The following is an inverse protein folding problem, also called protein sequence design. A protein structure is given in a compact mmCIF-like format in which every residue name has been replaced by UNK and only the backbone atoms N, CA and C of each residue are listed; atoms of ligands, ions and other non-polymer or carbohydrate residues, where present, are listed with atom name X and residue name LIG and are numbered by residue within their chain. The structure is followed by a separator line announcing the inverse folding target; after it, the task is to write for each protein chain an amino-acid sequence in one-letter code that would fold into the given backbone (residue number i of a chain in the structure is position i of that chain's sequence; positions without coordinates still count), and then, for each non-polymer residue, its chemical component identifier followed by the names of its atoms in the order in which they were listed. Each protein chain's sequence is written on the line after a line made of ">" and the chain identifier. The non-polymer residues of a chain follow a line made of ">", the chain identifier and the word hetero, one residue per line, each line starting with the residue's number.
data_IF_156210404801
#
_entry.id   IF_156210404801
#
_cell.length_a   1.000
_cell.length_b   1.000
_cell.length_c   1.000
_cell.angle_alpha   90.00
_cell.angle_beta   90.00
_cell.angle_gamma   90.00
#
_symmetry.space_group_name_H-M   'P 1'
#
loop_
_entity.id
_entity.type
_entity.pdbx_description
1 polymer ?
#
# COMPACT_ATOMS: atom_id res chain seq x y z
N UNK A 1 -34.59 -30.64 50.12
CA UNK A 1 -33.56 -29.75 50.02
C UNK A 1 -32.56 -30.12 49.14
N UNK A 2 -31.56 -30.93 49.53
CA UNK A 2 -30.49 -31.67 48.53
C UNK A 2 -30.84 -31.67 46.69
N UNK A 3 -31.93 -31.94 46.67
CA UNK A 3 -32.31 -32.22 45.23
C UNK A 3 -33.00 -30.74 44.76
N UNK A 4 -32.83 -29.78 45.18
CA UNK A 4 -33.36 -28.40 45.06
C UNK A 4 -32.28 -27.67 44.79
N UNK A 5 -31.08 -28.23 45.45
CA UNK A 5 -29.42 -27.09 45.32
C UNK A 5 -28.51 -28.27 43.93
N UNK A 6 -29.23 -29.27 43.75
CA UNK A 6 -28.49 -30.12 42.38
C UNK A 6 -29.45 -29.24 41.25
N UNK A 7 -30.71 -29.08 41.47
CA UNK A 7 -31.55 -28.43 39.87
C UNK A 7 -30.98 -26.94 39.99
N UNK A 8 -30.78 -26.70 40.81
CA UNK A 8 -29.94 -24.87 41.00
C UNK A 8 -28.39 -24.72 40.65
N UNK A 9 -27.19 -25.93 40.75
CA UNK A 9 -26.35 -26.14 39.90
C UNK A 9 -26.14 -26.68 38.68
N UNK A 10 -27.25 -27.47 37.87
CA UNK A 10 -27.39 -28.19 36.57
C UNK A 10 -28.27 -26.61 35.88
N UNK A 11 -28.81 -25.79 36.48
CA UNK A 11 -29.37 -24.56 35.95
C UNK A 11 -28.34 -23.49 35.72
N UNK A 12 -27.26 -23.04 36.38
CA UNK A 12 -26.16 -22.03 36.67
C UNK A 12 -25.12 -22.82 35.95
N UNK A 13 -24.94 -23.88 35.73
CA UNK A 13 -23.51 -24.86 34.59
C UNK A 13 -24.43 -24.59 32.97
N UNK A 14 -25.58 -23.99 32.88
CA UNK A 14 -25.98 -23.17 31.28
C UNK A 14 -25.67 -22.50 30.80
N UNK A 15 -24.51 -21.61 31.47
CA UNK A 15 -24.31 -20.18 31.36
C UNK A 15 -23.04 -20.60 29.76
N UNK A 16 -24.15 -20.84 28.98
CA UNK A 16 -23.08 -21.26 27.35
C UNK A 16 -21.39 -20.19 27.53
N UNK A 17 -20.65 -20.86 27.44
CA UNK A 17 -19.23 -19.22 27.19
C UNK A 17 -19.63 -19.57 25.54
N UNK A 18 -19.84 -18.18 25.74
CA UNK A 18 -20.20 -17.23 25.00
C UNK A 18 -18.60 -16.95 24.32
N UNK A 19 -18.09 -17.99 23.39
CA UNK A 19 -16.86 -18.32 22.56
C UNK A 19 -16.07 -17.03 22.01
N UNK A 20 -15.68 -16.50 21.87
CA UNK A 20 -14.80 -15.19 21.27
C UNK A 20 -15.13 -15.11 20.27
N UNK A 21 -15.99 -14.21 19.69
CA UNK A 21 -16.37 -13.98 18.22
C UNK A 21 -15.19 -13.14 17.27
N UNK A 22 -14.81 -13.71 16.58
CA UNK A 22 -13.51 -13.47 15.53
C UNK A 22 -14.42 -13.31 14.08
N UNK A 23 -13.85 -12.39 12.82
CA UNK A 23 -13.67 -12.22 12.10
C UNK A 23 -12.15 -12.23 10.90
N UNK A 24 -12.67 -12.42 10.22
CA UNK A 24 -11.50 -11.76 9.06
C UNK A 24 -12.16 -11.07 7.45
N UNK A 25 -11.25 -10.26 6.94
CA UNK A 25 -11.42 -9.67 6.45
C UNK A 25 -10.37 -9.14 5.27
N UNK A 26 -10.27 -9.42 3.69
CA UNK A 26 -9.62 -9.24 3.17
C UNK A 26 -9.22 -7.51 2.25
N UNK A 27 -8.75 -6.92 3.42
CA UNK A 27 -8.70 -5.45 3.01
C UNK A 27 -8.19 -4.95 1.48
N UNK A 28 -7.75 -6.04 0.73
CA UNK A 28 -6.57 -5.54 -0.42
C UNK A 28 -8.10 -6.44 -1.84
N UNK A 29 -8.93 -6.91 -1.55
CA UNK A 29 -9.89 -7.54 -2.38
C UNK A 29 -10.99 -6.23 -2.26
N UNK A 30 -11.24 -5.62 -0.98
CA UNK A 30 -12.15 -4.48 -0.80
C UNK A 30 -11.51 -3.29 -1.23
N UNK A 31 -10.61 -2.88 -1.51
CA UNK A 31 -9.80 -2.05 -1.94
C UNK A 31 -9.61 -1.92 -3.67
N UNK A 32 -9.24 -3.19 -4.29
CA UNK A 32 -9.48 -4.06 -5.09
C UNK A 32 -10.58 -3.12 -5.99
N UNK A 33 -11.92 -3.36 -5.41
CA UNK A 33 -13.13 -3.40 -6.00
C UNK A 33 -13.64 -2.25 -5.79
N UNK A 34 -13.04 -1.03 -5.64
CA UNK A 34 -13.21 0.52 -4.79
C UNK A 34 -12.70 0.87 -6.53
N UNK A 35 -13.62 1.78 -7.15
CA UNK A 35 -13.18 2.47 -8.28
C UNK A 35 -12.38 3.47 -8.06
N UNK A 36 -12.20 4.54 -6.68
CA UNK A 36 -11.18 5.32 -6.23
C UNK A 36 -9.82 4.94 -6.07
N UNK A 37 -9.86 3.22 -6.11
CA UNK A 37 -8.92 2.73 -5.80
C UNK A 37 -8.15 3.01 -7.21
N UNK A 38 -8.78 2.23 -8.08
CA UNK A 38 -8.46 1.75 -9.55
C UNK A 38 -8.22 3.49 -10.00
N UNK A 39 -8.59 4.19 -9.93
CA UNK A 39 -8.39 5.86 -10.47
C UNK A 39 -7.15 5.90 -9.76
N UNK A 40 -6.88 6.20 -8.00
CA UNK A 40 -5.41 6.38 -7.61
C UNK A 40 -4.34 5.33 -8.35
N UNK A 41 -4.58 4.18 -8.61
CA UNK A 41 -3.40 3.12 -9.18
C UNK A 41 -2.88 3.79 -10.82
N UNK A 42 -4.76 4.41 -11.77
CA UNK A 42 -3.94 4.89 -13.10
C UNK A 42 -3.18 6.22 -12.96
N UNK A 43 -3.55 6.99 -11.53
CA UNK A 43 -2.44 8.16 -11.59
C UNK A 43 -1.00 8.11 -10.87
N UNK A 44 -1.34 7.18 -10.20
CA UNK A 44 0.52 7.00 -9.88
C UNK A 44 1.01 6.23 -10.70
N UNK A 45 0.61 5.39 -11.59
CA UNK A 45 1.35 4.50 -12.76
C UNK A 45 1.66 5.56 -13.82
N UNK A 46 1.12 6.94 -14.18
CA UNK A 46 0.93 7.34 -15.38
C UNK A 46 2.10 8.45 -14.23
N UNK A 47 2.04 9.24 -13.21
CA UNK A 47 3.05 9.93 -12.62
C UNK A 47 4.26 9.23 -12.35
N UNK A 48 4.46 8.03 -11.91
CA UNK A 48 5.63 7.25 -11.93
C UNK A 48 6.12 6.87 -13.27
N UNK A 49 5.38 6.90 -14.52
CA UNK A 49 5.98 6.93 -16.28
C UNK A 49 7.04 7.97 -16.40
N UNK A 50 6.07 9.14 -16.33
CA UNK A 50 6.50 10.32 -16.42
C UNK A 50 7.69 10.82 -16.10
N UNK A 51 7.67 10.50 -14.73
CA UNK A 51 9.39 10.69 -14.02
C UNK A 51 10.31 9.67 -14.20
N UNK A 52 9.78 8.33 -14.83
CA UNK A 52 10.99 7.04 -15.52
C UNK A 52 11.70 7.87 -16.48
N UNK A 53 10.69 8.27 -17.88
CA UNK A 53 10.88 9.15 -18.89
C UNK A 53 11.68 10.45 -18.63
N UNK A 54 11.51 11.15 -17.97
CA UNK A 54 12.36 12.23 -16.98
C UNK A 54 13.70 11.59 -16.78
N UNK A 55 13.83 10.99 -16.12
CA UNK A 55 14.71 10.29 -15.95
C UNK A 55 16.10 9.52 -16.65
N UNK A 56 15.27 9.01 -17.73
CA UNK A 56 16.01 7.85 -18.52
C UNK A 56 16.17 9.31 -19.46
N UNK A 57 15.31 10.20 -19.51
CA UNK A 57 16.65 11.77 -20.96
C UNK A 57 17.60 12.33 -20.52
N UNK A 58 17.23 12.72 -18.94
CA UNK A 58 18.52 12.46 -17.99
C UNK A 58 19.82 12.20 -17.90
N UNK A 59 19.64 10.48 -17.93
CA UNK A 59 21.06 9.74 -18.41
C UNK A 59 21.40 9.50 -19.47
N UNK A 60 20.55 9.81 -20.44
CA UNK A 60 20.81 10.00 -21.70
C UNK A 60 21.95 11.34 -22.12
N UNK A 61 20.99 12.49 -21.50
CA UNK A 61 22.08 13.55 -21.71
C UNK A 61 23.37 13.15 -21.40
N UNK A 62 23.48 12.73 -19.68
CA UNK A 62 25.27 12.56 -19.51
C UNK A 62 26.09 11.88 -19.75
N UNK A 63 24.64 10.77 -20.35
CA UNK A 63 26.03 9.60 -21.17
C UNK A 63 26.46 10.41 -22.58
N UNK A 64 25.41 11.25 -23.12
CA UNK A 64 26.02 11.45 -24.13
C UNK A 64 26.96 12.84 -24.01
N UNK A 65 27.55 14.12 -22.58
CA UNK A 65 28.31 14.22 -22.57
C UNK A 65 29.55 13.49 -22.20
N UNK A 66 29.42 12.59 -21.13
CA UNK A 66 30.95 11.59 -21.22
C UNK A 66 31.12 11.14 -22.38
N UNK A 67 30.46 10.97 -23.51
CA UNK A 67 31.11 10.30 -25.05
C UNK A 67 31.43 11.30 -25.19
N UNK A 68 31.43 12.55 -25.23
CA UNK A 68 31.58 13.73 -26.51
C UNK A 68 33.27 13.97 -25.29
N UNK A 69 33.35 14.18 -23.76
CA UNK A 69 34.46 14.44 -23.42
C UNK A 69 35.28 13.80 -23.76
N UNK A 70 34.95 12.17 -23.75
CA UNK A 70 35.89 11.28 -23.97
C UNK A 70 36.64 11.28 -25.63
N UNK A 71 35.74 11.52 -26.43
CA UNK A 71 35.90 12.16 -27.95
C UNK A 71 37.19 13.38 -28.00
N UNK A 72 36.54 13.91 -27.29
CA UNK A 72 37.20 15.30 -27.21
C UNK A 72 38.45 15.74 -26.80
N UNK A 73 38.86 14.87 -25.22
CA UNK A 73 39.76 15.08 -24.14
C UNK A 73 40.92 15.47 -24.47
N UNK A 74 41.75 15.37 -25.99
CA UNK A 74 42.56 15.20 -26.19
C UNK A 74 43.35 16.66 -26.90
N UNK A 75 41.94 17.18 -27.24
CA UNK A 75 41.90 18.36 -27.79
C UNK A 75 41.62 19.70 -26.80
N UNK A 76 41.16 19.27 -25.80
CA UNK A 76 41.13 20.34 -24.54
C UNK A 76 42.59 20.56 -23.73
N UNK A 77 42.67 22.06 -23.22
CA UNK A 77 43.22 22.48 -21.96
C UNK A 77 43.33 22.13 -20.97
N UNK A 78 44.21 21.62 -19.83
CA UNK A 78 43.41 21.45 -18.61
C UNK A 78 42.36 21.59 -17.79
N UNK A 79 42.14 23.35 -18.10
CA UNK A 79 41.10 24.34 -17.66
C UNK A 79 40.09 23.59 -18.00
N UNK A 80 39.58 23.50 -19.57
CA UNK A 80 38.64 23.00 -20.02
C UNK A 80 38.27 21.82 -19.77
N UNK A 81 39.22 21.00 -19.39
CA UNK A 81 38.71 18.97 -19.37
C UNK A 81 38.52 19.35 -17.76
N UNK A 82 38.79 20.04 -16.96
CA UNK A 82 38.21 20.42 -15.52
C UNK A 82 37.12 21.05 -15.45
N UNK A 83 36.56 21.64 -16.32
CA UNK A 83 35.28 22.07 -16.56
C UNK A 83 34.24 20.92 -16.58
N UNK A 84 34.86 20.75 -18.02
CA UNK A 84 33.42 19.97 -18.39
C UNK A 84 33.55 18.43 -17.53
N UNK A 85 34.62 17.93 -16.57
CA UNK A 85 34.84 16.92 -15.92
C UNK A 85 33.48 17.28 -14.79
N UNK A 86 33.67 18.76 -14.27
CA UNK A 86 32.59 19.43 -13.03
C UNK A 86 31.21 19.55 -13.91
N UNK A 87 30.69 19.96 -15.19
CA UNK A 87 30.10 19.71 -15.66
C UNK A 87 29.09 18.33 -15.43
N UNK A 88 29.95 17.27 -16.05
CA UNK A 88 29.27 15.58 -16.03
C UNK A 88 28.96 15.58 -14.65
N UNK A 89 30.27 15.83 -13.66
CA UNK A 89 29.34 15.54 -12.16
C UNK A 89 28.56 16.24 -11.76
N UNK A 90 28.18 17.47 -11.77
CA UNK A 90 27.28 18.24 -11.72
C UNK A 90 25.58 17.63 -12.09
N UNK A 91 25.81 17.31 -13.02
CA UNK A 91 24.51 16.69 -13.95
C UNK A 91 24.68 14.91 -13.83
N UNK A 92 25.23 13.92 -13.29
CA UNK A 92 25.22 12.85 -12.50
C UNK A 92 24.36 13.03 -11.45
N UNK A 93 25.36 14.14 -10.47
CA UNK A 93 24.22 14.51 -9.44
C UNK A 93 22.69 14.79 -9.26
N UNK A 94 22.11 15.67 -10.39
CA UNK A 94 21.31 16.16 -10.83
C UNK A 94 20.24 14.84 -11.01
N UNK A 95 20.78 13.98 -11.85
CA UNK A 95 20.11 12.72 -12.31
C UNK A 95 20.06 11.95 -10.40
N UNK A 96 20.77 11.60 -9.93
CA UNK A 96 20.74 10.80 -8.79
C UNK A 96 19.80 11.51 -7.89
N UNK A 97 19.80 12.93 -7.15
CA UNK A 97 18.67 13.69 -6.63
C UNK A 97 17.58 13.62 -6.99
N UNK A 98 17.14 13.73 -8.35
CA UNK A 98 15.81 13.56 -9.03
C UNK A 98 15.50 12.32 -8.72
N UNK A 99 16.07 11.15 -9.29
CA UNK A 99 15.33 10.14 -8.90
C UNK A 99 15.22 9.80 -7.36
N UNK A 100 16.22 9.82 -6.37
CA UNK A 100 15.87 9.84 -5.24
C UNK A 100 14.64 10.82 -4.53
N UNK A 101 14.59 12.17 -5.57
CA UNK A 101 13.42 12.72 -4.90
C UNK A 101 11.79 11.88 -5.41
N UNK A 102 11.91 11.98 -6.03
CA UNK A 102 10.71 11.01 -7.08
C UNK A 102 10.63 9.63 -6.38
N UNK A 103 11.30 8.60 -6.48
CA UNK A 103 11.23 7.54 -5.82
C UNK A 103 12.36 6.52 -4.76
N UNK A 104 12.92 7.87 -4.28
CA UNK A 104 13.28 7.48 -2.60
C UNK A 104 12.56 6.56 -1.84
N UNK A 105 13.21 6.34 -0.49
CA UNK A 105 12.36 6.27 0.61
C UNK A 105 11.53 7.21 0.93
N UNK A 106 10.71 7.38 1.08
CA UNK A 106 9.62 8.92 1.35
C UNK A 106 9.62 9.85 0.43
N UNK A 107 10.32 9.54 -1.03
CA UNK A 107 9.91 10.85 -1.94
C UNK A 107 8.44 10.66 -2.65
N UNK A 108 8.36 11.31 -3.63
CA UNK A 108 7.30 11.95 -3.95
C UNK A 108 6.16 10.87 -4.38
N UNK A 109 6.59 9.85 -5.12
CA UNK A 109 5.60 8.32 -5.33
C UNK A 109 5.07 8.09 -4.02
N UNK A 110 5.95 7.71 -2.71
CA UNK A 110 5.79 7.40 -1.43
C UNK A 110 4.63 8.48 -1.10
N UNK A 111 4.89 9.07 -0.85
CA UNK A 111 3.91 10.80 -0.50
C UNK A 111 2.28 10.61 -1.12
N UNK A 112 2.82 10.43 -2.54
CA UNK A 112 1.30 10.51 -3.51
C UNK A 112 0.98 9.49 -3.23
N UNK A 113 1.22 8.23 -3.23
CA UNK A 113 0.81 7.29 -2.79
C UNK A 113 0.03 7.03 -1.04
N UNK A 114 0.70 7.55 -0.19
CA UNK A 114 -0.38 7.63 0.55
C UNK A 114 -1.53 8.89 0.70
N UNK A 115 -1.02 10.05 -0.18
CA UNK A 115 -2.38 11.02 -0.31
C UNK A 115 -3.38 10.36 -0.54
N UNK A 116 -3.40 9.42 -1.58
CA UNK A 116 -4.62 8.52 -2.48
C UNK A 116 -4.80 7.40 -1.97
N UNK A 117 -4.36 6.93 -1.18
CA UNK A 117 -4.40 5.39 -1.00
C UNK A 117 -5.15 5.78 0.62
N UNK A 118 -4.28 5.84 1.44
CA UNK A 118 -4.55 5.75 2.98
C UNK A 118 -6.37 6.55 3.46
N UNK A 119 -7.16 7.08 2.32
CA UNK A 119 -8.13 7.92 2.59
C UNK A 119 -9.02 6.24 2.66
N UNK A 120 -9.19 5.61 1.59
CA UNK A 120 -9.65 4.67 1.07
C UNK A 120 -9.40 3.52 2.08
N UNK A 121 -8.11 3.51 2.94
CA UNK A 121 -7.86 2.42 3.90
C UNK A 121 -8.30 2.68 4.91
N UNK A 122 -8.41 4.30 5.77
CA UNK A 122 -9.35 4.89 6.82
C UNK A 122 -10.74 4.56 6.56
N UNK A 123 -11.46 4.58 5.50
CA UNK A 123 -12.50 4.09 5.36
C UNK A 123 -13.00 2.42 5.17
N UNK A 124 -12.47 1.82 4.41
CA UNK A 124 -12.30 0.40 4.96
C UNK A 124 -12.10 -0.17 6.62
N UNK A 125 -11.11 0.79 7.43
CA UNK A 125 -11.15 0.72 9.11
C UNK A 125 -12.06 0.85 9.91
N UNK A 126 -12.65 1.88 9.61
CA UNK A 126 -13.73 2.22 9.94
C UNK A 126 -14.95 1.63 9.77
N UNK A 127 -15.73 1.08 8.83
CA UNK A 127 -16.25 -0.01 8.05
C UNK A 127 -16.30 -1.31 9.21
N UNK A 128 -14.74 -1.75 9.16
CA UNK A 128 -14.70 -2.85 9.83
C UNK A 128 -14.77 -2.64 11.21
N UNK A 129 -14.30 -1.44 12.05
CA UNK A 129 -14.86 -1.05 13.36
C UNK A 129 -15.99 -1.27 13.70
N UNK A 130 -16.69 -0.17 12.89
CA UNK A 130 -18.54 -0.48 12.99
C UNK A 130 -18.93 -1.59 13.17
N UNK A 131 -18.91 -2.71 11.88
CA UNK A 131 -19.33 -4.41 11.88
C UNK A 131 -18.91 -4.96 13.47
N UNK A 132 -17.38 -4.58 13.93
CA UNK A 132 -17.16 -5.18 15.00
C UNK A 132 -17.49 -5.13 15.97
N UNK A 133 -18.16 -4.17 15.90
CA UNK A 133 -18.75 -3.24 17.18
C UNK A 133 -20.38 -3.98 17.43
N UNK A 134 -21.15 -3.60 16.11
CA UNK A 134 -22.56 -4.78 15.84
C UNK A 134 -22.83 -5.85 15.67
N UNK A 135 -21.80 -6.66 15.91
CA UNK A 135 -21.57 -8.08 15.87
C UNK A 135 -20.93 -8.91 16.84
N UNK A 136 -20.55 -7.86 17.85
CA UNK A 136 -19.47 -8.42 18.91
C UNK A 136 -18.55 -9.01 18.33
N UNK A 137 -17.33 -8.82 17.42
CA UNK A 137 -16.06 -9.71 17.41
C UNK A 137 -15.42 -8.45 17.89
N UNK A 138 -14.73 -9.43 18.93
CA UNK A 138 -13.43 -9.09 19.91
C UNK A 138 -12.52 -8.88 19.02
N UNK A 139 -11.91 -9.56 17.75
CA UNK A 139 -11.36 -9.21 16.87
C UNK A 139 -11.29 -9.93 15.30
N UNK A 140 -11.06 -8.79 14.58
CA UNK A 140 -11.26 -8.86 12.88
C UNK A 140 -9.50 -8.95 12.79
N UNK A 141 -9.28 -10.08 11.73
CA UNK A 141 -7.73 -10.45 10.89
C UNK A 141 -8.17 -9.93 9.71
N UNK A 142 -7.29 -9.34 8.99
CA UNK A 142 -6.86 -8.76 7.88
C UNK A 142 -6.20 -10.19 7.31
N UNK A 143 -6.87 -10.89 6.17
CA UNK A 143 -6.00 -11.79 5.03
C UNK A 143 -5.11 -10.95 3.99
N UNK A 144 -5.34 -9.87 3.76
CA UNK A 144 -5.60 -9.04 2.44
C UNK A 144 -3.64 -8.76 2.44
N UNK A 145 -3.49 -8.76 3.67
CA UNK A 145 -1.71 -7.58 3.73
C UNK A 145 -0.55 -8.73 4.44
N UNK A 146 0.35 -9.69 4.49
CA UNK A 146 1.32 -10.32 5.15
C UNK A 146 0.58 -11.07 6.41
N UNK A 147 -0.01 -12.03 6.01
CA UNK A 147 -0.67 -12.64 7.30
C UNK A 147 -0.40 -14.26 7.27
N UNK A 148 -0.53 -14.12 8.98
CA UNK A 148 0.08 -15.87 9.19
C UNK A 148 -1.07 -16.80 8.98
N UNK A 149 -2.61 -16.28 8.04
CA UNK A 149 -3.44 -17.14 8.16
C UNK A 149 -3.29 -18.64 7.30
N UNK A 150 -2.66 -19.71 7.19
CA UNK A 150 -2.65 -20.34 6.54
C UNK A 150 -4.37 -21.12 5.94
N UNK A 151 -5.00 -20.83 6.96
CA UNK A 151 -6.55 -21.67 6.19
C UNK A 151 -7.56 -20.60 7.44
N UNK A 152 -8.43 -20.62 6.36
CA UNK A 152 -9.89 -19.95 6.85
C UNK A 152 -11.32 -20.11 6.74
N UNK A 153 -12.22 -20.53 7.27
CA UNK A 153 -13.16 -20.90 6.66
C UNK A 153 -14.21 -20.01 6.51
N UNK A 154 -14.39 -19.67 5.26
CA UNK A 154 -15.31 -18.91 4.31
C UNK A 154 -16.47 -18.21 5.06
N UNK A 155 -16.84 -19.04 6.09
CA UNK A 155 -18.12 -18.30 6.99
C UNK A 155 -17.79 -17.02 7.77
N UNK A 156 -16.56 -17.23 8.00
CA UNK A 156 -16.05 -16.18 9.21
C UNK A 156 -15.35 -15.00 8.10
N UNK A 157 -15.33 -14.66 6.44
CA UNK A 157 -14.99 -13.51 6.36
C UNK A 157 -16.12 -12.62 5.88
N UNK A 158 -15.87 -11.51 6.32
CA UNK A 158 -16.59 -10.19 6.08
C UNK A 158 -16.34 -9.29 4.92
N UNK A 159 -15.66 -9.76 3.98
CA UNK A 159 -14.78 -8.79 3.48
C UNK A 159 -16.49 -8.36 2.31
N UNK A 160 -17.44 -9.34 1.88
CA UNK A 160 -18.32 -8.77 1.02
C UNK A 160 -19.17 -7.86 1.76
N UNK A 161 -19.50 -8.02 3.02
CA UNK A 161 -20.07 -7.54 4.09
C UNK A 161 -19.77 -5.93 4.26
N UNK A 162 -18.54 -5.78 4.38
CA UNK A 162 -17.64 -4.45 3.98
C UNK A 162 -17.66 -3.86 2.72
N UNK A 163 -17.31 -4.71 1.74
CA UNK A 163 -17.44 -4.03 0.47
C UNK A 163 -18.63 -3.65 0.16
N UNK A 164 -19.79 -4.06 1.00
CA UNK A 164 -21.21 -3.76 0.28
C UNK A 164 -21.66 -2.85 0.93
N UNK A 165 -21.05 -2.70 2.73
CA UNK A 165 -21.50 -1.26 3.60
C UNK A 165 -20.74 -0.02 2.94
N UNK A 166 -19.72 -0.27 2.37
CA UNK A 166 -18.93 1.07 1.57
C UNK A 166 -19.98 1.48 0.22
N UNK A 167 -20.85 0.45 0.10
CA UNK A 167 -21.74 0.78 -1.55
C UNK A 167 -20.73 0.27 -2.66
N UNK A 168 -19.84 -0.58 -2.90
CA UNK A 168 -19.22 -1.17 -3.70
C UNK A 168 -20.24 -3.00 -4.03
N UNK A 169 -19.90 -3.34 -4.81
CA UNK A 169 -19.98 -4.55 -5.44
C UNK A 169 -19.04 -5.49 -5.56
N UNK A 170 -18.87 -7.08 -5.45
CA UNK A 170 -17.56 -7.10 -6.14
C UNK A 170 -17.89 -7.41 -7.55
N UNK A 171 -16.55 -6.78 -8.26
CA UNK A 171 -16.93 -6.85 -9.34
C UNK A 171 -16.36 -8.79 -10.04
N UNK A 172 -17.33 -9.02 -11.41
CA UNK A 172 -17.40 -10.01 -11.48
C UNK A 172 -16.28 -9.63 -12.27
N UNK A 173 -15.18 -11.20 -12.45
CA UNK A 173 -13.92 -11.10 -13.53
C UNK A 173 -14.05 -11.24 -14.42
#
# INVERSE_FOLDING_TARGET
>A
MKQLLLISAILVSSVQLIGQRFAYVDSRYILENMEEYQEAQKELNAISKQWQETVEAKIAELDEMKRTFEAEKILLTDEMRKERLTQIKEKDKEVKDYQRAKFGVKGELFTRRQELIKPLQDEIYNAIKELASERSYGIVFDKGVNTNILFSDPKYDKSDVILKKLGYSARDE
#
